data_IF_186350408155
#
_entry.id   IF_186350408155
#
_cell.length_a   1.000
_cell.length_b   1.000
_cell.length_c   1.000
_cell.angle_alpha   90.00
_cell.angle_beta   90.00
_cell.angle_gamma   90.00
#
_symmetry.space_group_name_H-M   'P 1'
#
loop_
_entity.id
_entity.type
_entity.pdbx_description
1 polymer ?
#
# COMPACT_ATOMS: atom_id res chain seq x y z
N UNK A 1 -26.01 -1.51 10.65
CA UNK A 1 -24.82 -0.96 11.03
C UNK A 1 -25.33 -0.06 11.81
N UNK A 2 -24.67 0.26 12.83
CA UNK A 2 -25.22 1.31 14.05
C UNK A 2 -23.66 2.21 14.07
N UNK A 3 -23.91 3.12 13.95
CA UNK A 3 -22.22 4.02 13.95
C UNK A 3 -21.70 3.57 15.30
N UNK A 4 -22.45 3.02 16.58
CA UNK A 4 -21.95 2.63 18.11
C UNK A 4 -21.14 1.14 17.11
N UNK A 5 -21.13 0.67 16.65
CA UNK A 5 -20.40 -0.91 15.92
C UNK A 5 -19.27 -0.09 15.37
N UNK A 6 -18.90 0.90 15.43
CA UNK A 6 -17.38 1.51 14.93
C UNK A 6 -16.77 2.42 15.96
N UNK A 7 -16.97 2.27 16.82
CA UNK A 7 -16.94 2.67 18.20
C UNK A 7 -15.57 2.20 18.55
N UNK A 8 -15.74 0.79 18.86
CA UNK A 8 -14.55 0.33 19.59
C UNK A 8 -13.33 0.35 18.13
N UNK A 9 -13.28 0.31 16.82
CA UNK A 9 -12.23 0.24 16.35
C UNK A 9 -11.85 2.01 16.13
N UNK A 10 -12.25 2.27 16.40
CA UNK A 10 -12.53 4.08 16.69
C UNK A 10 -11.05 4.05 17.85
N UNK A 11 -11.06 3.41 18.99
CA UNK A 11 -11.02 3.24 20.21
C UNK A 11 -9.65 2.82 20.11
N UNK A 12 -9.58 1.81 19.39
CA UNK A 12 -8.58 1.13 18.69
C UNK A 12 -7.40 1.48 17.76
N UNK A 13 -7.57 2.38 17.06
CA UNK A 13 -7.03 3.57 16.36
C UNK A 13 -6.58 4.61 17.23
N UNK A 14 -7.24 4.93 17.99
CA UNK A 14 -6.39 6.08 18.68
C UNK A 14 -5.54 5.78 20.07
N UNK A 15 -5.68 4.57 20.73
CA UNK A 15 -4.90 4.17 21.15
C UNK A 15 -3.68 3.30 20.95
N UNK A 16 -3.33 2.86 19.25
CA UNK A 16 -2.08 2.20 18.73
C UNK A 16 -1.97 3.43 18.87
N UNK A 17 -2.06 5.02 18.05
CA UNK A 17 -1.28 6.10 17.76
C UNK A 17 -1.27 6.78 18.72
N UNK A 18 -2.08 6.64 20.13
CA UNK A 18 -1.66 6.97 21.55
C UNK A 18 -0.28 6.67 22.05
N UNK A 19 -0.28 5.33 22.08
CA UNK A 19 1.16 4.49 22.49
C UNK A 19 2.50 4.47 21.63
N UNK A 20 1.97 5.01 20.40
CA UNK A 20 3.29 5.01 19.45
C UNK A 20 3.86 6.27 19.67
N UNK A 21 2.95 7.43 19.86
CA UNK A 21 3.44 9.02 20.54
C UNK A 21 4.02 8.92 21.80
N UNK A 22 2.83 8.11 22.40
CA UNK A 22 4.08 7.89 23.78
C UNK A 22 5.16 7.24 24.23
N UNK A 23 5.48 6.61 23.37
CA UNK A 23 7.14 5.91 23.71
C UNK A 23 7.51 6.93 22.70
N UNK A 24 7.34 8.08 21.45
CA UNK A 24 8.29 8.59 21.00
C UNK A 24 8.40 9.65 22.24
N UNK A 25 7.45 10.54 22.51
CA UNK A 25 7.63 11.14 24.03
C UNK A 25 8.44 10.79 24.89
N UNK A 26 8.20 9.92 25.27
CA UNK A 26 8.95 9.16 26.90
C UNK A 26 10.44 8.93 26.26
N UNK A 27 10.80 8.53 24.89
CA UNK A 27 11.98 8.41 24.53
C UNK A 27 12.73 9.82 24.55
N UNK A 28 11.79 10.71 24.10
CA UNK A 28 12.78 12.07 23.56
C UNK A 28 12.66 12.63 25.09
N UNK A 29 11.94 12.86 25.69
CA UNK A 29 12.26 13.28 27.40
C UNK A 29 13.22 12.30 28.25
N UNK A 30 13.12 10.82 28.36
CA UNK A 30 14.02 10.35 29.16
C UNK A 30 15.47 9.55 28.41
N UNK A 31 15.10 9.67 27.14
CA UNK A 31 16.63 9.56 26.37
C UNK A 31 17.82 10.16 26.43
N UNK A 32 19.00 9.61 26.71
CA UNK A 32 20.40 10.32 26.31
C UNK A 32 20.37 11.13 25.44
N UNK A 33 20.26 12.67 25.40
CA UNK A 33 20.76 13.55 24.53
C UNK A 33 21.87 13.59 23.73
N UNK A 34 22.79 13.09 22.99
CA UNK A 34 23.99 13.14 22.32
C UNK A 34 23.79 14.71 21.86
N UNK A 35 25.35 15.27 22.59
CA UNK A 35 25.43 16.68 22.10
C UNK A 35 24.87 16.50 20.14
N UNK A 36 24.50 17.68 20.27
CA UNK A 36 24.14 18.29 18.45
C UNK A 36 25.27 18.69 17.66
N UNK A 37 25.68 18.45 16.74
CA UNK A 37 26.76 19.07 16.11
C UNK A 37 26.60 18.71 14.21
N UNK A 38 27.14 19.08 14.15
CA UNK A 38 27.42 19.02 12.23
C UNK A 38 27.41 18.04 12.04
N UNK A 39 28.48 17.30 12.69
CA UNK A 39 28.36 15.90 11.87
C UNK A 39 27.27 14.79 11.80
N UNK A 40 26.81 15.37 13.39
CA UNK A 40 25.76 14.19 13.73
C UNK A 40 24.11 14.38 13.12
N UNK A 41 24.24 15.54 12.19
CA UNK A 41 23.10 16.18 11.80
C UNK A 41 23.22 15.99 10.26
N UNK A 42 24.41 15.69 10.00
CA UNK A 42 24.84 15.49 8.33
C UNK A 42 24.24 13.87 7.58
N UNK A 43 23.90 13.92 6.45
CA UNK A 43 23.47 12.69 6.11
C UNK A 43 24.39 11.95 6.09
N UNK A 44 24.23 11.07 6.27
CA UNK A 44 25.20 9.62 6.11
C UNK A 44 26.11 9.50 4.43
N UNK A 45 27.06 9.91 4.59
CA UNK A 45 27.28 9.31 2.76
C UNK A 45 29.38 8.46 2.98
N UNK A 46 28.96 7.49 3.84
CA UNK A 46 30.52 6.98 4.32
C UNK A 46 31.65 8.01 4.59
N UNK A 47 31.35 8.94 5.18
CA UNK A 47 32.40 9.87 5.91
C UNK A 47 32.79 11.09 4.89
N UNK A 48 32.55 11.69 3.58
CA UNK A 48 32.34 12.62 2.65
C UNK A 48 31.25 13.40 2.93
N UNK A 49 30.95 14.37 2.58
CA UNK A 49 30.37 15.42 2.58
C UNK A 49 29.09 15.37 1.41
N UNK A 50 27.89 15.57 1.90
CA UNK A 50 27.00 14.73 0.86
C UNK A 50 26.27 16.28 0.59
N UNK A 51 26.78 16.08 -0.76
CA UNK A 51 27.01 17.15 -2.32
C UNK A 51 25.40 16.79 -2.65
N UNK A 52 24.47 17.54 -2.24
CA UNK A 52 22.79 17.50 -2.91
C UNK A 52 23.10 17.87 -3.92
N UNK A 53 24.00 17.39 -4.87
CA UNK A 53 24.39 17.92 -6.33
C UNK A 53 23.73 16.61 -7.08
N UNK A 54 22.37 17.12 -7.44
CA UNK A 54 21.78 16.20 -8.83
C UNK A 54 20.29 15.65 -8.88
N UNK A 55 19.13 16.01 -9.17
CA UNK A 55 18.01 15.39 -9.21
C UNK A 55 18.25 13.92 -10.24
N UNK A 56 18.21 13.11 -9.09
CA UNK A 56 18.98 11.44 -8.94
C UNK A 56 17.64 11.19 -10.10
N UNK A 57 17.54 10.62 -10.96
CA UNK A 57 16.42 10.49 -12.11
C UNK A 57 16.00 8.76 -11.35
N UNK A 58 15.02 8.55 -10.63
CA UNK A 58 14.36 7.56 -10.16
C UNK A 58 13.59 6.83 -11.12
N UNK A 59 13.89 5.39 -11.37
CA UNK A 59 13.42 4.65 -12.86
C UNK A 59 12.14 4.57 -12.83
N UNK A 60 11.43 4.52 -14.03
CA UNK A 60 10.28 4.31 -14.15
C UNK A 60 9.61 3.18 -13.65
N UNK A 61 10.47 2.28 -13.51
CA UNK A 61 9.86 0.98 -12.93
C UNK A 61 8.85 1.14 -11.65
N UNK A 62 8.79 2.67 -10.60
CA UNK A 62 8.22 2.43 -9.84
C UNK A 62 6.88 3.11 -10.11
N UNK A 63 7.14 4.09 -11.60
CA UNK A 63 5.68 4.46 -11.82
C UNK A 63 4.96 3.02 -12.50
N UNK A 64 5.57 1.91 -13.15
CA UNK A 64 4.24 1.17 -13.72
C UNK A 64 4.29 0.35 -12.46
N UNK A 65 4.94 -0.31 -11.63
CA UNK A 65 4.27 -1.11 -11.06
C UNK A 65 3.27 -0.04 -10.08
N UNK A 66 3.12 1.04 -9.81
CA UNK A 66 2.01 1.79 -8.78
C UNK A 66 0.67 2.03 -9.64
N UNK A 67 1.13 2.42 -10.76
CA UNK A 67 -0.36 2.37 -12.02
C UNK A 67 -0.52 0.60 -11.94
N UNK A 68 -0.19 -0.35 -11.68
CA UNK A 68 -0.57 -1.39 -11.90
C UNK A 68 -1.13 -1.96 -10.87
N UNK A 69 -0.50 -1.48 -9.16
CA UNK A 69 -1.36 -1.97 -8.45
C UNK A 69 -2.50 -0.96 -7.83
N UNK A 70 -2.61 0.55 -8.63
CA UNK A 70 -3.36 0.72 -8.56
C UNK A 70 -4.59 0.35 -9.48
N UNK A 71 -4.42 -0.48 -10.80
CA UNK A 71 -5.41 -0.96 -11.30
C UNK A 71 -5.98 -2.06 -11.14
N UNK A 72 -5.24 -2.96 -10.04
CA UNK A 72 -5.50 -4.34 -9.78
C UNK A 72 -6.52 -3.49 -8.87
N UNK A 73 -6.06 -3.05 -7.47
CA UNK A 73 -7.00 -2.29 -6.40
C UNK A 73 -8.58 -2.24 -7.01
N UNK A 74 -8.54 -1.10 -7.72
CA UNK A 74 -9.93 -0.97 -8.30
C UNK A 74 -10.75 -1.71 -9.23
N UNK A 75 -10.21 -3.05 -9.30
CA UNK A 75 -10.80 -4.33 -10.08
C UNK A 75 -11.37 -4.82 -8.72
N UNK A 76 -10.33 -4.85 -7.24
CA UNK A 76 -10.69 -6.05 -6.37
C UNK A 76 -12.25 -5.32 -5.63
N UNK A 77 -11.85 -3.51 -5.80
CA UNK A 77 -13.20 -2.99 -5.37
C UNK A 77 -14.62 -3.35 -5.94
N UNK A 78 -14.52 -3.64 -7.46
CA UNK A 78 -15.37 -4.08 -7.72
C UNK A 78 -16.45 -5.12 -7.57
N UNK A 79 -15.19 -6.68 -7.44
CA UNK A 79 -15.52 -7.78 -7.23
C UNK A 79 -16.01 -7.95 -5.65
N UNK A 80 -15.38 -6.62 -4.62
CA UNK A 80 -16.30 -7.28 -3.03
C UNK A 80 -17.60 -7.23 -3.44
N UNK A 81 -18.29 -5.58 -4.12
CA UNK A 81 -19.47 -5.53 -3.07
C UNK A 81 -20.50 -6.89 -4.02
N UNK A 82 -20.18 -7.28 -5.29
CA UNK A 82 -20.66 -8.08 -6.44
C UNK A 82 -20.57 -9.61 -5.47
N UNK A 83 -19.63 -10.16 -4.92
CA UNK A 83 -19.37 -11.22 -3.57
C UNK A 83 -20.44 -10.93 -3.11
N UNK A 84 -20.48 -10.02 -1.58
CA UNK A 84 -21.65 -9.58 -0.85
C UNK A 84 -22.72 -9.56 -1.01
N UNK A 85 -23.24 -8.85 -2.61
CA UNK A 85 -24.32 -8.90 -2.71
C UNK A 85 -25.41 -10.17 -3.36
N UNK A 86 -24.49 -11.29 -4.25
CA UNK A 86 -24.77 -12.43 -4.26
C UNK A 86 -24.45 -13.67 -3.58
N UNK A 87 -24.57 -13.32 -1.79
CA UNK A 87 -23.98 -14.55 -1.62
C UNK A 87 -24.76 -16.09 -1.36
N UNK A 88 -26.02 -15.72 -1.96
CA UNK A 88 -27.00 -16.92 -2.48
C UNK A 88 -26.76 -17.62 -3.47
N UNK A 89 -25.41 -17.61 -4.13
CA UNK A 89 -25.33 -17.90 -5.88
C UNK A 89 -25.61 -19.39 -6.04
N UNK A 90 -25.93 -19.98 -5.18
CA UNK A 90 -26.60 -21.25 -5.57
C UNK A 90 -27.72 -21.72 -6.56
N UNK A 91 -28.62 -20.89 -6.28
CA UNK A 91 -29.90 -21.08 -7.24
C UNK A 91 -29.94 -20.45 -8.59
N UNK A 92 -28.99 -19.10 -8.63
CA UNK A 92 -28.97 -18.35 -9.63
C UNK A 92 -28.43 -18.63 -10.90
N UNK A 93 -27.96 -19.88 -11.33
CA UNK A 93 -27.00 -20.48 -12.41
C UNK A 93 -25.88 -19.77 -12.99
N UNK A 94 -25.53 -20.19 -14.56
CA UNK A 94 -24.30 -19.60 -15.57
C UNK A 94 -24.80 -17.98 -15.52
N UNK A 95 -25.98 -17.44 -15.94
CA UNK A 95 -26.62 -15.91 -16.07
C UNK A 95 -26.16 -14.74 -15.07
N UNK A 96 -25.52 -15.28 -13.93
CA UNK A 96 -25.25 -14.28 -13.07
C UNK A 96 -23.41 -14.09 -13.23
N UNK A 97 -22.94 -15.86 -12.78
CA UNK A 97 -21.85 -16.10 -12.99
C UNK A 97 -20.77 -15.49 -13.87
N UNK A 98 -21.18 -15.49 -15.42
CA UNK A 98 -20.83 -15.38 -16.63
C UNK A 98 -20.29 -13.88 -16.92
N UNK A 99 -21.07 -12.71 -16.34
CA UNK A 99 -20.24 -11.62 -16.66
C UNK A 99 -19.41 -11.26 -15.61
N UNK A 100 -18.95 -11.76 -14.53
CA UNK A 100 -18.13 -11.33 -13.73
C UNK A 100 -16.90 -12.85 -13.65
N UNK A 101 -17.04 -13.69 -14.38
CA UNK A 101 -16.37 -14.94 -14.99
C UNK A 101 -15.62 -13.93 -16.09
N UNK A 102 -16.20 -13.43 -17.25
CA UNK A 102 -15.53 -12.86 -18.11
C UNK A 102 -14.72 -11.56 -17.41
N UNK A 103 -15.37 -10.53 -16.66
CA UNK A 103 -14.53 -9.74 -15.85
C UNK A 103 -13.17 -10.41 -15.58
N UNK A 104 -13.24 -10.92 -14.31
CA UNK A 104 -11.77 -11.88 -13.66
C UNK A 104 -11.51 -12.24 -15.51
N UNK A 105 -11.83 -13.03 -15.94
CA UNK A 105 -10.98 -13.98 -17.21
C UNK A 105 -9.91 -12.23 -17.68
N UNK A 106 -10.46 -10.84 -18.10
CA UNK A 106 -9.83 -10.24 -18.69
C UNK A 106 -9.12 -9.72 -17.95
N UNK A 107 -9.21 -9.71 -16.66
CA UNK A 107 -8.24 -9.26 -15.71
C UNK A 107 -6.94 -9.99 -15.75
N UNK A 108 -7.17 -11.23 -15.59
CA UNK A 108 -6.17 -12.80 -15.79
C UNK A 108 -5.23 -12.56 -16.95
N UNK A 109 -6.12 -12.07 -18.09
CA UNK A 109 -5.24 -12.32 -19.21
C UNK A 109 -4.54 -10.81 -19.03
N UNK A 110 -5.09 -10.01 -18.43
CA UNK A 110 -3.99 -8.51 -18.62
C UNK A 110 -3.28 -8.89 -17.67
N UNK A 111 -2.69 -9.55 -16.88
CA UNK A 111 -1.56 -9.89 -15.69
C UNK A 111 -0.84 -10.83 -16.55
N UNK A 112 -1.30 -11.63 -17.25
CA UNK A 112 -0.54 -12.41 -18.12
C UNK A 112 0.34 -11.84 -19.12
N UNK A 113 -0.34 -10.49 -19.64
CA UNK A 113 0.33 -9.72 -20.88
C UNK A 113 1.02 -9.30 -19.93
N UNK A 114 0.79 -8.71 -18.97
CA UNK A 114 2.17 -7.55 -18.13
C UNK A 114 3.49 -8.40 -17.57
N UNK A 115 3.00 -9.64 -16.95
CA UNK A 115 3.99 -10.61 -16.63
C UNK A 115 4.46 -10.86 -18.26
N UNK A 116 4.32 -10.99 -19.38
CA UNK A 116 5.21 -11.69 -20.43
C UNK A 116 6.00 -10.04 -20.69
N UNK A 117 5.45 -9.31 -20.75
CA UNK A 117 5.79 -7.85 -21.25
C UNK A 117 7.20 -7.02 -20.42
N UNK A 118 7.32 -8.10 -18.97
CA UNK A 118 8.39 -7.73 -18.40
C UNK A 118 8.35 -6.14 -17.39
N UNK A 119 7.01 -5.80 -17.09
CA UNK A 119 6.65 -4.48 -16.76
C UNK A 119 6.96 -4.40 -14.83
N UNK A 120 7.31 -5.81 -14.12
CA UNK A 120 7.18 -6.20 -13.11
C UNK A 120 8.74 -7.02 -12.75
N UNK A 121 9.61 -6.56 -13.97
CA UNK A 121 10.98 -6.90 -14.03
C UNK A 121 11.90 -6.01 -13.37
N UNK A 122 12.35 -6.43 -12.17
CA UNK A 122 13.16 -5.47 -11.27
C UNK A 122 14.69 -5.64 -12.16
N UNK A 123 14.72 -6.63 -11.56
CA UNK A 123 16.35 -6.47 -12.11
C UNK A 123 16.94 -7.09 -13.71
N UNK A 124 17.27 -6.56 -14.79
CA UNK A 124 18.02 -6.90 -15.88
C UNK A 124 19.40 -5.91 -15.55
#
# INVERSE_FOLDING_TARGET
MILSDFLPVLIQIVLAVGIGIGILVASHIFGQKATRGKIKDSPYECGLSSEVGGSSRYSVKFYVTAMLFILFDIDVVFLIPWVLTHRELSFAGVSLLGPMLFFTFVLVVGLIYELKSGALEWEK
#
